data_IF_734165183698
#
_entry.id   IF_734165183698
#
_cell.length_a   1.000
_cell.length_b   1.000
_cell.length_c   1.000
_cell.angle_alpha   90.00
_cell.angle_beta   90.00
_cell.angle_gamma   90.00
#
_symmetry.space_group_name_H-M   'P 1'
#
loop_
_entity.id
_entity.type
_entity.pdbx_description
1 polymer ?
#
# COMPACT_ATOMS: atom_id res chain seq x y z
N UNK A 1 13.07 -37.14 10.54
CA UNK A 1 13.64 -36.04 11.78
C UNK A 1 12.42 -34.41 11.59
N UNK A 2 12.04 -34.29 12.37
CA UNK A 2 11.24 -33.28 12.84
C UNK A 2 12.12 -31.50 13.11
N UNK A 3 12.47 -30.83 11.69
CA UNK A 3 12.80 -29.59 12.24
C UNK A 3 12.01 -28.81 13.01
N UNK A 4 12.84 -28.10 14.38
CA UNK A 4 12.81 -27.46 15.43
C UNK A 4 12.73 -25.85 14.89
N UNK A 5 12.22 -25.10 14.85
CA UNK A 5 12.89 -23.44 14.62
C UNK A 5 12.94 -23.32 15.66
N UNK A 6 14.19 -22.29 15.08
CA UNK A 6 14.32 -21.61 16.71
C UNK A 6 13.46 -20.11 16.11
N UNK A 7 12.95 -20.12 17.17
CA UNK A 7 11.66 -18.50 17.46
C UNK A 7 12.21 -17.74 18.30
N UNK A 8 12.59 -16.36 17.80
CA UNK A 8 13.16 -14.82 18.38
C UNK A 8 12.11 -14.09 17.74
N UNK A 9 11.75 -13.35 19.03
CA UNK A 9 10.71 -11.99 19.41
C UNK A 9 11.31 -10.72 19.54
N UNK A 10 11.24 -9.68 19.18
CA UNK A 10 11.50 -8.28 19.83
C UNK A 10 10.17 -7.36 19.98
N UNK A 11 10.01 -6.11 20.43
CA UNK A 11 9.09 -5.30 20.70
C UNK A 11 9.43 -4.02 20.29
N UNK A 12 9.04 -2.87 19.89
CA UNK A 12 9.65 -1.55 20.17
C UNK A 12 8.16 -0.72 19.75
N UNK A 13 8.54 0.35 20.56
CA UNK A 13 7.61 1.34 20.24
C UNK A 13 7.59 1.86 18.77
N UNK A 14 6.03 1.74 18.12
CA UNK A 14 6.15 2.82 16.81
C UNK A 14 4.87 3.50 17.06
N UNK A 15 4.45 4.46 15.88
CA UNK A 15 3.42 5.12 16.00
C UNK A 15 1.95 4.66 16.08
N UNK A 16 1.07 5.09 16.81
CA UNK A 16 -0.04 4.64 16.70
C UNK A 16 -1.31 4.63 16.25
N UNK A 17 -2.06 4.56 15.91
CA UNK A 17 -3.31 3.67 15.39
C UNK A 17 -3.73 5.30 14.86
N UNK A 18 -3.44 6.43 15.44
CA UNK A 18 -4.33 7.93 15.14
C UNK A 18 -3.62 8.52 14.20
N UNK A 19 -2.36 8.15 13.81
CA UNK A 19 -1.05 8.38 12.83
C UNK A 19 -1.60 7.89 11.28
N UNK A 20 -2.80 6.98 11.46
CA UNK A 20 -3.16 6.44 10.59
C UNK A 20 -4.61 7.06 9.44
N UNK A 21 -4.82 8.39 10.53
CA UNK A 21 -5.76 8.97 10.32
C UNK A 21 -5.76 9.87 8.90
N UNK A 22 -4.19 10.63 9.01
CA UNK A 22 -4.35 11.57 8.01
C UNK A 22 -2.95 10.30 6.71
N UNK A 23 -3.58 10.00 5.54
CA UNK A 23 -2.59 9.20 5.08
C UNK A 23 -1.72 9.59 4.60
N UNK A 24 -0.48 8.74 4.57
CA UNK A 24 0.98 9.40 4.11
C UNK A 24 0.62 9.72 2.50
N UNK A 25 1.84 10.47 1.89
CA UNK A 25 2.03 10.24 0.39
C UNK A 25 3.54 9.94 0.09
N UNK A 26 3.72 9.29 -0.80
CA UNK A 26 4.57 9.10 -1.34
C UNK A 26 5.15 8.97 -3.03
N UNK A 27 6.61 9.61 -3.12
CA UNK A 27 6.81 9.60 -4.62
C UNK A 27 7.42 7.69 -5.07
N UNK A 28 6.79 7.43 -5.84
CA UNK A 28 7.83 6.20 -6.70
C UNK A 28 8.07 6.53 -8.07
N UNK A 29 9.09 5.23 -8.56
CA UNK A 29 9.57 4.64 -10.07
C UNK A 29 9.08 3.50 -10.04
N UNK A 30 8.77 3.19 -11.41
CA UNK A 30 8.79 2.02 -12.07
C UNK A 30 9.78 1.33 -12.36
N UNK A 31 10.10 0.27 -11.40
CA UNK A 31 11.44 -1.02 -11.99
C UNK A 31 11.03 -2.20 -12.06
N UNK A 32 11.69 -2.70 -13.02
CA UNK A 32 11.94 -4.38 -13.35
C UNK A 32 11.44 -5.06 -12.30
N UNK A 33 10.94 -5.87 -12.42
CA UNK A 33 11.05 -7.39 -11.24
C UNK A 33 11.89 -8.24 -11.67
N UNK A 34 13.47 -7.68 -11.23
CA UNK A 34 14.07 -9.02 -11.43
C UNK A 34 14.37 -9.75 -10.11
N UNK A 35 13.55 -9.79 -9.20
CA UNK A 35 13.19 -10.91 -7.73
C UNK A 35 13.31 -12.33 -7.94
N UNK A 36 13.90 -13.00 -7.59
CA UNK A 36 13.34 -14.55 -7.90
C UNK A 36 12.00 -15.01 -7.84
N UNK A 37 11.70 -15.62 -7.94
CA UNK A 37 10.06 -16.47 -8.81
C UNK A 37 9.16 -17.30 -7.31
N UNK A 38 9.84 -16.83 -6.62
CA UNK A 38 9.11 -16.92 -4.89
C UNK A 38 8.47 -16.22 -4.32
N UNK A 39 8.09 -14.93 -4.48
CA UNK A 39 7.63 -13.73 -4.24
C UNK A 39 7.06 -14.45 -3.01
N UNK A 40 5.73 -14.71 -2.85
CA UNK A 40 4.60 -15.56 -1.90
C UNK A 40 5.67 -15.73 -0.80
N UNK A 41 6.12 -16.17 -0.88
CA UNK A 41 7.62 -16.40 0.95
C UNK A 41 7.78 -15.11 1.57
N UNK A 42 7.62 -14.82 2.20
CA UNK A 42 8.06 -13.82 3.25
C UNK A 42 9.55 -14.26 3.26
N UNK A 43 10.71 -13.54 3.45
CA UNK A 43 11.84 -14.08 3.37
C UNK A 43 12.83 -12.97 3.93
N UNK A 44 14.11 -12.93 4.21
CA UNK A 44 15.05 -11.85 4.89
C UNK A 44 16.21 -11.86 3.87
N UNK A 45 16.31 -12.83 2.69
CA UNK A 45 16.81 -12.23 1.62
C UNK A 45 16.26 -11.40 0.92
N UNK A 46 16.87 -9.92 1.13
CA UNK A 46 15.77 -8.77 0.63
C UNK A 46 16.84 -8.34 -0.42
N UNK A 47 18.07 -8.98 -0.95
CA UNK A 47 18.71 -7.91 -1.74
C UNK A 47 17.79 -7.68 -3.11
N UNK A 48 16.75 -8.64 -3.44
CA UNK A 48 16.78 -8.13 -5.06
C UNK A 48 15.19 -6.98 -4.60
N UNK A 49 14.98 -6.54 -2.97
CA UNK A 49 14.15 -5.38 -2.80
C UNK A 49 14.81 -4.32 -2.62
N UNK A 50 16.11 -4.37 -2.31
CA UNK A 50 17.08 -3.29 -1.92
C UNK A 50 17.42 -2.66 -3.15
N UNK A 51 18.08 -3.31 -3.84
CA UNK A 51 19.16 -2.60 -5.66
C UNK A 51 17.66 -2.21 -6.43
N UNK A 52 16.62 -2.58 -6.12
CA UNK A 52 14.95 -1.43 -7.19
C UNK A 52 15.57 -0.06 -6.11
N UNK A 53 15.24 -0.13 -4.85
CA UNK A 53 15.20 0.83 -3.95
C UNK A 53 16.10 2.05 -4.23
N UNK A 54 17.53 1.47 -4.03
CA UNK A 54 18.48 2.24 -4.30
C UNK A 54 18.72 2.75 -5.81
N UNK A 55 18.11 1.99 -6.23
CA UNK A 55 18.04 2.57 -8.07
C UNK A 55 17.62 3.77 -8.25
N UNK A 56 16.19 3.82 -7.11
CA UNK A 56 15.49 4.94 -7.97
C UNK A 56 15.50 6.34 -6.45
N UNK A 57 15.85 6.17 -5.48
CA UNK A 57 16.67 6.53 -4.02
C UNK A 57 16.85 7.90 -4.66
N UNK A 58 18.01 8.29 -5.67
CA UNK A 58 18.57 9.19 -5.86
C UNK A 58 17.58 10.27 -6.27
N UNK A 59 16.60 9.73 -7.54
CA UNK A 59 15.59 10.30 -7.83
C UNK A 59 14.54 11.14 -7.21
N UNK A 60 14.41 10.89 -5.66
CA UNK A 60 13.61 11.12 -4.80
C UNK A 60 12.76 10.55 -4.37
N UNK A 61 12.51 9.18 -5.22
CA UNK A 61 11.89 8.06 -5.10
C UNK A 61 11.69 7.39 -3.66
N UNK A 62 10.52 7.79 -2.89
CA UNK A 62 10.62 6.48 -1.51
C UNK A 62 10.15 5.10 -1.80
N UNK A 63 9.87 4.38 -2.75
CA UNK A 63 9.19 3.08 -3.34
C UNK A 63 9.49 3.07 -4.19
N UNK A 64 9.95 1.44 -4.61
CA UNK A 64 9.55 1.60 -6.17
C UNK A 64 8.55 0.25 -6.63
N UNK A 65 8.32 0.49 -7.70
CA UNK A 65 7.42 -0.24 -8.14
C UNK A 65 7.25 -1.56 -8.98
N UNK A 66 7.26 -2.37 -8.49
CA UNK A 66 7.97 -3.64 -9.59
C UNK A 66 6.80 -3.91 -10.32
N UNK A 67 7.52 -4.25 -12.44
CA UNK A 67 6.74 -4.45 -12.89
C UNK A 67 7.49 -5.53 -13.80
N UNK A 68 7.05 -6.86 -13.72
CA UNK A 68 7.11 -8.23 -14.13
C UNK A 68 6.49 -8.59 -15.75
N UNK A 69 7.33 -8.73 -16.86
CA UNK A 69 6.29 -9.08 -18.09
C UNK A 69 5.28 -8.42 -18.36
N UNK A 70 5.36 -6.61 -17.95
CA UNK A 70 4.60 -5.88 -18.36
C UNK A 70 3.32 -5.27 -17.19
N UNK A 71 3.33 -6.55 -16.58
CA UNK A 71 2.68 -6.43 -15.20
C UNK A 71 2.98 -5.95 -14.07
N UNK A 72 2.13 -5.22 -13.03
CA UNK A 72 2.80 -4.72 -11.80
C UNK A 72 2.57 -6.18 -11.05
N UNK A 73 3.59 -6.59 -10.26
CA UNK A 73 3.77 -7.06 -8.94
C UNK A 73 3.41 -6.53 -7.66
N UNK A 74 4.69 -5.48 -7.11
CA UNK A 74 4.19 -5.32 -5.82
C UNK A 74 5.40 -3.68 -5.85
N UNK A 75 4.93 -3.31 -4.69
CA UNK A 75 6.21 -2.29 -3.97
C UNK A 75 7.35 -3.09 -3.90
N UNK A 76 8.57 -2.53 -2.96
CA UNK A 76 9.96 -2.98 -3.06
C UNK A 76 10.12 -3.86 -1.62
N UNK A 77 8.85 -2.76 -0.73
CA UNK A 77 8.31 -2.81 0.74
C UNK A 77 6.65 -3.24 0.94
N UNK A 78 5.64 -3.29 0.05
CA UNK A 78 4.61 -2.96 0.29
C UNK A 78 3.62 -3.78 -1.22
N UNK A 79 2.17 -3.97 -0.82
CA UNK A 79 1.48 -4.31 -1.74
C UNK A 79 1.31 -3.08 -2.71
N UNK A 80 0.44 -3.04 -3.72
CA UNK A 80 0.28 -1.94 -5.00
C UNK A 80 -1.45 -2.10 -5.13
N UNK A 81 -1.96 -0.71 -5.27
CA UNK A 81 -3.05 -0.75 -5.46
C UNK A 81 -3.58 0.38 -6.43
N UNK A 82 -4.56 -0.09 -7.80
CA UNK A 82 -4.47 1.07 -8.69
C UNK A 82 -5.79 1.93 -8.64
N UNK A 83 -6.10 2.81 -8.61
CA UNK A 83 -7.96 3.45 -9.09
C UNK A 83 -7.98 3.36 -11.07
N UNK A 84 -8.27 2.36 -11.42
CA UNK A 84 -8.40 2.24 -12.97
C UNK A 84 -10.01 1.85 -12.77
N UNK A 85 -10.51 2.91 -14.15
CA UNK A 85 -12.05 3.43 -14.07
C UNK A 85 -12.46 3.41 -12.88
N UNK A 86 -12.27 4.26 -11.98
CA UNK A 86 -13.06 4.23 -10.63
C UNK A 86 -13.32 3.10 -10.16
N UNK A 87 -12.72 1.87 -10.34
CA UNK A 87 -12.40 0.61 -9.05
C UNK A 87 -10.72 0.62 -8.85
N UNK A 88 -10.99 0.54 -7.64
CA UNK A 88 -9.67 0.26 -6.65
C UNK A 88 -9.17 -1.31 -7.43
N UNK A 89 -7.80 -1.75 -7.97
CA UNK A 89 -7.85 -2.93 -8.11
C UNK A 89 -6.30 -3.13 -7.74
N UNK A 90 -5.96 -4.50 -7.52
CA UNK A 90 -4.61 -4.88 -6.64
C UNK A 90 -4.66 -6.51 -7.45
N UNK A 91 -2.93 -6.25 -7.75
CA UNK A 91 -2.19 -7.78 -8.51
C UNK A 91 -3.55 -8.94 -7.71
N UNK A 92 -3.43 -10.31 -7.76
CA UNK A 92 -4.00 -11.32 -7.26
C UNK A 92 -2.27 -12.28 -7.12
N UNK A 93 -2.50 -12.72 -5.92
CA UNK A 93 -1.58 -13.52 -5.43
C UNK A 93 -1.21 -14.68 -5.61
N UNK A 94 -2.15 -15.18 -6.66
CA UNK A 94 -2.06 -17.09 -7.19
C UNK A 94 -1.66 -16.74 -8.15
N UNK A 95 -1.02 -15.81 -8.88
CA UNK A 95 -0.72 -15.72 -10.35
C UNK A 95 0.65 -15.28 -10.49
N UNK A 96 0.94 -15.22 -11.74
CA UNK A 96 2.29 -14.66 -12.17
C UNK A 96 2.16 -12.96 -12.34
N UNK A 97 2.77 -11.77 -11.99
CA UNK A 97 4.22 -12.34 -11.16
C UNK A 97 3.70 -12.15 -9.63
N UNK A 98 4.20 -13.06 -9.25
CA UNK A 98 3.93 -14.10 -7.90
C UNK A 98 4.32 -12.31 -6.98
N UNK A 99 3.12 -12.15 -5.82
CA UNK A 99 3.51 -11.07 -4.70
C UNK A 99 3.29 -11.83 -3.46
N UNK A 100 3.41 -10.82 -2.65
CA UNK A 100 3.05 -11.38 -0.92
C UNK A 100 1.69 -11.02 -0.27
N UNK A 101 1.43 -12.39 -0.14
CA UNK A 101 -0.28 -11.59 0.52
C UNK A 101 -0.07 -10.90 1.84
N UNK A 102 0.36 -9.15 1.72
CA UNK A 102 0.31 -8.81 2.79
C UNK A 102 -0.95 -8.33 3.70
N UNK A 103 -0.81 -8.24 4.81
CA UNK A 103 -2.00 -8.32 5.64
C UNK A 103 -2.28 -6.86 5.42
N UNK A 104 -2.11 -5.94 5.12
CA UNK A 104 -2.64 -4.47 5.00
C UNK A 104 -3.44 -4.51 4.05
N UNK A 105 -2.99 -5.54 2.51
CA UNK A 105 -3.89 -5.57 1.41
C UNK A 105 -4.95 -6.16 1.78
N UNK A 106 -5.07 -6.79 2.42
CA UNK A 106 -5.95 -8.17 2.85
C UNK A 106 -6.82 -6.98 3.66
N UNK A 107 -6.62 -6.50 4.11
CA UNK A 107 -7.50 -5.47 5.21
C UNK A 107 -8.06 -4.41 4.78
N UNK A 108 -7.68 -3.76 3.70
CA UNK A 108 -7.61 -3.03 3.00
C UNK A 108 -8.95 -3.72 1.97
N UNK A 109 -8.85 -4.63 1.51
CA UNK A 109 -10.10 -5.28 0.59
C UNK A 109 -10.92 -5.89 1.54
N UNK A 110 -10.71 -5.71 2.94
CA UNK A 110 -11.96 -5.97 3.55
C UNK A 110 -12.93 -4.94 3.81
N UNK A 111 -12.00 -3.79 4.25
CA UNK A 111 -12.32 -2.78 4.59
C UNK A 111 -13.21 -1.81 2.89
N UNK A 112 -12.59 -2.05 2.37
CA UNK A 112 -13.65 -1.59 0.73
C UNK A 112 -14.85 -2.45 0.97
N UNK A 113 -14.90 -3.76 0.83
CA UNK A 113 -16.09 -4.43 0.61
C UNK A 113 -16.99 -3.85 1.66
N UNK A 114 -16.78 -3.80 2.69
CA UNK A 114 -17.61 -3.73 4.04
C UNK A 114 -18.21 -1.90 3.77
N UNK A 115 -17.41 -0.83 3.07
CA UNK A 115 -17.82 0.79 2.61
C UNK A 115 -18.22 0.90 1.73
N UNK A 116 -18.64 -0.58 1.06
CA UNK A 116 -18.87 -0.22 -0.71
C UNK A 116 -17.92 0.45 -1.62
N UNK A 117 -16.75 0.36 -1.25
CA UNK A 117 -15.69 0.87 -2.60
C UNK A 117 -15.59 -0.25 -3.02
N UNK A 118 -15.72 0.00 -4.67
CA UNK A 118 -15.70 -0.60 -5.46
C UNK A 118 -14.58 -1.29 -5.63
N UNK A 119 -13.98 -2.56 -5.16
CA UNK A 119 -12.29 -3.34 -5.60
C UNK A 119 -13.01 -4.37 -6.52
N UNK A 120 -11.84 -4.70 -7.00
CA UNK A 120 -11.13 -5.99 -7.14
C UNK A 120 -9.99 -6.31 -7.11
N UNK A 121 -9.24 -7.63 -7.50
CA UNK A 121 -8.59 -8.82 -7.13
C UNK A 121 -8.20 -8.93 -9.42
N UNK A 122 -7.29 -8.31 -9.75
CA UNK A 122 -7.03 -8.47 -11.60
C UNK A 122 -5.45 -8.41 -11.34
N UNK A 123 -4.74 -8.71 -12.50
CA UNK A 123 -3.35 -8.19 -13.07
C UNK A 123 -4.17 -6.39 -13.24
N UNK A 124 -3.03 -5.87 -13.03
CA UNK A 124 -2.96 -4.42 -13.17
C UNK A 124 -1.83 -4.38 -14.58
N UNK A 125 -1.73 -4.07 -15.98
CA UNK A 125 -0.90 -4.07 -16.27
C UNK A 125 -0.27 -2.78 -16.57
N UNK A 126 1.19 -2.45 -17.22
CA UNK A 126 1.86 -0.93 -16.42
C UNK A 126 0.99 0.15 -17.45
N UNK A 127 0.50 0.02 -17.96
CA UNK A 127 0.02 0.96 -18.91
C UNK A 127 -1.18 1.61 -17.91
N UNK A 128 -2.04 0.32 -17.34
CA UNK A 128 -3.08 0.63 -16.83
C UNK A 128 -2.88 1.52 -15.24
N UNK A 129 -1.41 0.77 -14.49
CA UNK A 129 -1.06 1.95 -13.72
C UNK A 129 -0.46 2.95 -13.87
N UNK A 130 0.05 3.36 -14.88
CA UNK A 130 0.54 4.99 -15.86
C UNK A 130 -0.77 6.08 -15.42
N UNK A 131 -1.68 4.98 -16.43
CA UNK A 131 -3.01 5.59 -16.23
C UNK A 131 -3.98 6.05 -15.89
N UNK A 132 -3.33 5.44 -14.01
CA UNK A 132 -4.43 5.27 -12.75
C UNK A 132 -4.60 6.72 -12.56
N UNK A 133 -5.66 6.95 -11.98
CA UNK A 133 -6.72 8.28 -11.04
C UNK A 133 -5.97 8.24 -10.20
N UNK A 134 -6.11 6.98 -8.74
CA UNK A 134 -4.80 7.11 -7.71
C UNK A 134 -4.23 5.83 -7.70
N UNK A 135 -3.34 6.32 -6.61
CA UNK A 135 -2.06 4.54 -6.56
C UNK A 135 -1.99 4.59 -4.82
N UNK A 136 -2.36 3.54 -4.64
CA UNK A 136 -1.96 3.07 -3.25
C UNK A 136 -1.14 2.18 -2.67
N UNK A 137 -0.62 2.16 -1.81
CA UNK A 137 0.78 1.08 -1.08
C UNK A 137 0.29 1.08 -0.18
N UNK A 138 0.28 -0.18 0.38
CA UNK A 138 0.24 -1.14 1.65
C UNK A 138 1.25 -1.87 2.34
N UNK A 139 1.35 -1.53 3.53
CA UNK A 139 2.44 -2.31 4.28
C UNK A 139 2.32 -2.57 5.51
N UNK A 140 2.68 -2.83 6.59
CA UNK A 140 2.49 -3.53 7.69
C UNK A 140 3.36 -2.28 8.55
N UNK A 141 4.61 -1.13 8.07
CA UNK A 141 5.05 0.09 9.29
C UNK A 141 4.42 1.07 8.49
N UNK A 142 4.21 1.52 7.45
CA UNK A 142 3.24 2.51 6.41
C UNK A 142 1.92 2.43 6.65
N UNK A 143 1.31 1.43 6.90
CA UNK A 143 -0.03 0.86 6.64
C UNK A 143 -0.80 1.37 5.25
N UNK A 144 -0.77 2.31 4.75
CA UNK A 144 -1.58 3.07 3.87
C UNK A 144 -0.64 4.50 3.33
N UNK A 145 -0.51 4.51 1.82
CA UNK A 145 -0.22 5.37 1.74
C UNK A 145 -0.11 5.90 0.23
N UNK A 146 -0.48 6.95 0.05
CA UNK A 146 -0.86 7.84 -1.20
C UNK A 146 -0.17 8.12 -2.29
N UNK A 147 -0.14 7.12 -3.45
CA UNK A 147 1.15 7.70 -4.55
C UNK A 147 1.05 9.27 -5.55
N UNK A 148 1.73 10.69 -4.92
CA UNK A 148 1.50 11.49 -5.23
C UNK A 148 2.40 11.36 -6.59
N UNK A 149 2.98 10.97 -7.06
CA UNK A 149 4.11 10.88 -8.19
C UNK A 149 4.46 9.36 -8.52
N UNK A 150 4.46 9.13 -9.71
CA UNK A 150 5.07 8.18 -10.62
C UNK A 150 6.33 8.54 -11.75
N UNK A 151 7.27 8.26 -11.45
CA UNK A 151 8.31 8.65 -12.41
C UNK A 151 8.35 10.19 -12.50
N UNK A 152 8.26 10.97 -11.87
CA UNK A 152 8.92 12.29 -11.77
C UNK A 152 6.96 12.61 -12.34
N UNK A 153 5.98 12.05 -12.53
CA UNK A 153 4.69 12.81 -13.32
C UNK A 153 3.95 12.54 -12.00
N UNK A 154 3.02 13.53 -12.03
CA UNK A 154 2.15 13.82 -10.97
C UNK A 154 0.88 12.25 -11.30
N UNK A 155 0.47 11.57 -10.47
CA UNK A 155 -0.43 10.58 -10.89
C UNK A 155 -1.72 11.68 -10.21
N UNK A 156 -2.53 11.43 -10.78
CA UNK A 156 -3.93 12.42 -11.01
C UNK A 156 -3.95 13.85 -10.65
N UNK A 157 -4.37 14.26 -10.11
CA UNK A 157 -3.83 15.84 -10.01
C UNK A 157 -3.02 16.20 -9.14
N UNK A 158 -2.14 14.89 -8.71
CA UNK A 158 -0.99 14.40 -7.31
C UNK A 158 -0.98 14.97 -6.07
N UNK A 159 -2.22 14.89 -5.84
CA UNK A 159 -2.86 15.06 -4.05
C UNK A 159 -3.47 13.68 -3.73
N UNK A 160 -3.89 13.25 -2.58
CA UNK A 160 -4.58 12.12 -2.48
C UNK A 160 -5.62 12.09 -3.02
N UNK A 161 -6.45 11.35 -3.73
CA UNK A 161 -7.55 11.35 -4.53
C UNK A 161 -8.78 10.69 -3.42
N UNK A 162 -10.31 10.86 -3.96
CA UNK A 162 -11.11 10.79 -3.20
C UNK A 162 -11.62 9.15 -2.80
N UNK A 163 -10.97 8.05 -3.44
CA UNK A 163 -11.08 6.94 -3.41
C UNK A 163 -10.06 6.29 -2.11
N UNK A 164 -8.45 6.42 -2.88
CA UNK A 164 -7.43 6.74 -1.18
C UNK A 164 -8.52 7.35 -0.20
N UNK A 165 -8.82 8.53 -0.26
CA UNK A 165 -9.40 9.40 1.14
C UNK A 165 -10.12 8.15 2.43
N UNK A 166 -11.55 7.48 1.26
CA UNK A 166 -12.41 6.43 1.56
C UNK A 166 -11.96 5.43 2.14
N UNK A 167 -10.80 5.05 1.21
CA UNK A 167 -9.92 3.60 1.57
C UNK A 167 -9.63 3.48 2.69
N UNK A 168 -8.62 4.86 2.90
CA UNK A 168 -7.67 4.66 3.94
C UNK A 168 -9.04 5.12 5.88
N UNK A 169 -9.97 5.92 5.58
CA UNK A 169 -10.85 5.95 6.79
C UNK A 169 -11.90 4.84 6.70
N UNK A 170 -12.24 4.02 6.01
CA UNK A 170 -12.71 2.29 6.14
C UNK A 170 -11.85 1.53 6.37
N UNK A 171 -10.02 1.64 6.22
CA UNK A 171 -9.05 0.59 6.82
C UNK A 171 -9.18 0.84 8.33
N UNK A 172 -8.97 2.48 8.72
CA UNK A 172 -9.02 3.01 10.29
C UNK A 172 -10.14 2.32 11.46
N UNK A 173 -11.00 2.95 10.09
CA UNK A 173 -12.53 1.90 10.97
C UNK A 173 -12.34 0.51 11.45
N UNK A 174 -11.61 -0.04 10.67
CA UNK A 174 -12.10 -1.66 10.31
C UNK A 174 -11.16 -2.00 11.64
N UNK A 175 -9.38 -1.30 11.67
CA UNK A 175 -8.32 -1.78 12.32
C UNK A 175 -9.10 -1.27 13.92
N UNK A 176 -9.46 -0.02 14.48
CA UNK A 176 -10.04 0.70 15.56
C UNK A 176 -11.12 -0.66 16.02
N UNK A 177 -11.62 -0.75 15.54
CA UNK A 177 -12.80 -2.13 15.61
C UNK A 177 -12.39 -3.36 15.96
N UNK A 178 -10.80 -3.85 15.26
CA UNK A 178 -10.74 -5.22 16.09
C UNK A 178 -9.29 -5.12 16.75
N UNK A 179 -9.05 -3.46 17.51
CA UNK A 179 -8.04 -3.37 18.22
C UNK A 179 -9.18 -3.23 19.38
N UNK A 180 -10.29 -2.88 19.63
CA UNK A 180 -11.30 -2.57 20.53
C UNK A 180 -11.26 -0.75 20.82
N UNK A 181 -10.92 -0.13 19.77
CA UNK A 181 -10.42 0.86 20.14
C UNK A 181 -11.61 1.70 19.91
N UNK A 182 -12.16 2.80 21.05
CA UNK A 182 -13.89 3.57 20.62
C UNK A 182 -13.48 3.94 18.94
N UNK A 183 -14.32 4.41 18.12
CA UNK A 183 -14.30 4.91 17.20
C UNK A 183 -14.55 6.37 17.00
N UNK A 184 -13.34 7.32 16.82
CA UNK A 184 -13.12 8.53 17.09
C UNK A 184 -14.17 9.09 16.38
N UNK A 185 -15.27 9.58 17.11
CA UNK A 185 -15.96 11.35 16.62
C UNK A 185 -15.47 12.21 16.43
N UNK A 186 -14.88 12.71 15.38
CA UNK A 186 -14.74 14.12 15.10
C UNK A 186 -15.36 15.09 15.72
N UNK A 187 -15.09 16.24 16.69
CA UNK A 187 -15.85 16.94 17.50
C UNK A 187 -16.36 17.98 16.82
N UNK A 188 -16.79 18.73 16.36
CA UNK A 188 -16.90 19.84 15.72
C UNK A 188 -16.52 20.45 15.89
N UNK A 189 -15.10 21.10 15.47
CA UNK A 189 -14.07 22.10 15.86
C UNK A 189 -15.09 23.45 16.28
N UNK A 190 -15.27 23.40 17.55
CA UNK A 190 -15.74 24.40 17.96
C UNK A 190 -15.19 26.64 17.35
N UNK A 191 -16.00 27.27 17.09
CA UNK A 191 -15.91 28.29 16.63
C UNK A 191 -14.79 29.10 17.08
N UNK A 192 -13.58 29.30 16.44
CA UNK A 192 -13.08 30.44 17.04
C UNK A 192 -13.83 31.95 17.03
N UNK A 193 -13.54 32.34 18.20
CA UNK A 193 -13.96 33.75 18.60
C UNK A 193 -13.06 34.77 18.32
N UNK A 194 -13.41 35.16 17.18
CA UNK A 194 -12.21 36.38 17.47
C UNK A 194 -12.49 37.32 18.34
N UNK A 195 -11.36 38.09 19.10
CA UNK A 195 -11.58 38.91 20.23
C UNK A 195 -10.42 39.82 19.39
#
# INVERSE_FOLDING_TARGET
KGLVPTVFACASECGGIEDLETPTTAACAVVQDERWHRCEIKTTALLGNVLPMLAVAPNGSEEAILVRGGFVSEGTTSNVFAVVRGQLVTPPVDTTPEILNGVMRTRLLEACVHAGIPCSVRPICEEDLRGASEIILTASRRMFSAVTSLDGHSVGCGMIGPIATRANAALVKLLRRECGLATFVASPSAPILAS
#
